data_IF_510382887582
#
_entry.id   IF_510382887582
#
_cell.length_a   1.000
_cell.length_b   1.000
_cell.length_c   1.000
_cell.angle_alpha   90.00
_cell.angle_beta   90.00
_cell.angle_gamma   90.00
#
_symmetry.space_group_name_H-M   'P 1'
#
loop_
_entity.id
_entity.type
_entity.pdbx_description
1 polymer ?
#
# COMPACT_ATOMS: atom_id res chain seq x y z
N UNK A 1 -28.32 -3.67 -15.74
CA UNK A 1 -29.05 -3.79 -14.54
C UNK A 1 -29.59 -3.11 -14.01
N UNK A 2 -31.01 -2.89 -13.49
CA UNK A 2 -31.65 -2.19 -12.43
C UNK A 2 -31.85 -2.96 -11.34
N UNK A 3 -30.93 -1.83 -10.11
CA UNK A 3 -30.53 -1.94 -8.39
C UNK A 3 -31.38 -2.93 -7.58
N UNK A 4 -31.83 -3.50 -7.77
CA UNK A 4 -32.79 -4.93 -7.13
C UNK A 4 -31.25 -5.90 -6.11
N UNK A 5 -30.39 -5.82 -6.82
CA UNK A 5 -29.73 -6.93 -6.48
C UNK A 5 -27.92 -6.57 -6.27
N UNK A 6 -27.82 -5.85 -5.56
CA UNK A 6 -26.34 -5.95 -5.02
C UNK A 6 -26.71 -6.09 -3.25
N UNK A 7 -25.91 -7.06 -3.32
CA UNK A 7 -26.34 -7.41 -1.74
C UNK A 7 -25.46 -6.68 -0.49
N UNK A 8 -26.29 -6.63 0.26
CA UNK A 8 -25.70 -6.13 2.06
C UNK A 8 -24.20 -6.58 2.17
N UNK A 9 -23.82 -7.60 1.85
CA UNK A 9 -22.22 -8.53 1.48
C UNK A 9 -21.35 -7.65 0.65
N UNK A 10 -21.90 -7.09 -0.59
CA UNK A 10 -21.24 -6.80 -1.33
C UNK A 10 -21.15 -5.20 -1.38
N UNK A 11 -22.20 -4.31 -0.97
CA UNK A 11 -21.76 -2.99 -0.72
C UNK A 11 -20.90 -3.00 0.56
N UNK A 12 -20.52 -4.45 1.82
CA UNK A 12 -20.12 -4.06 2.50
C UNK A 12 -18.34 -4.37 1.97
N UNK A 13 -18.53 -5.21 1.24
CA UNK A 13 -16.94 -5.15 0.08
C UNK A 13 -16.09 -4.30 -0.58
N UNK A 14 -17.73 -3.29 -1.04
CA UNK A 14 -17.17 -2.14 -1.56
C UNK A 14 -16.61 -1.37 -0.90
N UNK A 15 -17.48 -1.07 0.35
CA UNK A 15 -17.05 -0.12 1.41
C UNK A 15 -14.92 -0.74 2.07
N UNK A 16 -14.43 -1.74 1.55
CA UNK A 16 -13.30 -1.81 2.00
C UNK A 16 -12.81 -2.27 1.01
N UNK A 17 -12.56 -1.98 0.01
CA UNK A 17 -12.01 -1.23 -1.84
C UNK A 17 -10.91 -0.82 -1.04
N UNK A 18 -9.72 -0.83 -1.67
CA UNK A 18 -8.53 0.14 -1.18
C UNK A 18 -8.40 1.62 -2.16
N UNK A 19 -8.33 2.37 -1.11
CA UNK A 19 -8.85 3.80 -1.30
C UNK A 19 -7.64 4.03 -2.62
N UNK A 20 -6.46 3.54 -2.81
CA UNK A 20 -5.13 4.20 -3.75
C UNK A 20 -5.97 3.63 -4.59
N UNK A 21 -6.44 2.05 -4.82
CA UNK A 21 -7.08 1.89 -6.21
C UNK A 21 -8.32 2.06 -6.90
N UNK A 22 -9.12 2.80 -6.12
CA UNK A 22 -10.32 3.88 -6.32
C UNK A 22 -9.90 4.94 -6.95
N UNK A 23 -8.75 5.41 -6.03
CA UNK A 23 -8.03 6.70 -6.44
C UNK A 23 -7.25 6.31 -8.23
N UNK A 24 -7.01 5.51 -8.26
CA UNK A 24 -6.26 4.87 -9.66
C UNK A 24 -7.36 5.17 -10.60
N UNK A 25 -8.29 4.29 -10.02
CA UNK A 25 -9.82 3.82 -11.32
C UNK A 25 -10.36 4.76 -11.63
N UNK A 26 -10.55 6.35 -10.73
CA UNK A 26 -10.92 7.44 -10.87
C UNK A 26 -10.37 8.79 -12.11
N UNK A 27 -9.19 8.56 -11.53
CA UNK A 27 -7.66 8.48 -12.49
C UNK A 27 -7.85 8.44 -13.99
N UNK A 28 -8.17 6.63 -13.90
CA UNK A 28 -7.83 5.70 -15.14
C UNK A 28 -9.42 6.15 -16.27
N UNK A 29 -10.61 6.68 -15.45
CA UNK A 29 -11.65 7.05 -16.20
C UNK A 29 -11.82 8.10 -16.73
N UNK A 30 -11.12 9.06 -16.54
CA UNK A 30 -11.68 10.35 -16.78
C UNK A 30 -12.29 11.43 -15.53
N UNK A 31 -12.67 10.80 -14.27
CA UNK A 31 -13.60 11.59 -13.39
C UNK A 31 -12.69 12.15 -12.74
N UNK A 32 -11.34 12.29 -12.15
CA UNK A 32 -10.77 12.73 -11.36
C UNK A 32 -9.14 12.85 -12.10
N UNK A 33 -8.19 14.53 -12.24
CA UNK A 33 -7.12 15.13 -12.51
C UNK A 33 -6.25 14.28 -11.46
N UNK A 34 -4.71 13.81 -12.32
CA UNK A 34 -4.10 13.11 -11.70
C UNK A 34 -3.70 13.66 -10.03
N UNK A 35 -3.51 15.16 -10.41
CA UNK A 35 -2.85 15.64 -8.94
C UNK A 35 -4.15 16.39 -8.03
N UNK A 36 -5.38 15.92 -8.36
CA UNK A 36 -6.23 16.03 -7.29
C UNK A 36 -6.34 15.09 -6.40
N UNK A 37 -5.73 16.04 -5.04
CA UNK A 37 -5.98 15.18 -3.84
C UNK A 37 -7.54 14.38 -3.41
N UNK A 38 -7.95 13.51 -3.06
CA UNK A 38 -9.23 13.30 -2.63
C UNK A 38 -9.56 14.22 -1.01
N UNK A 39 -9.81 14.81 -0.57
CA UNK A 39 -9.97 15.08 0.04
C UNK A 39 -10.48 14.69 1.25
N UNK A 40 -9.68 14.83 2.30
CA UNK A 40 -10.05 14.07 4.06
C UNK A 40 -11.61 14.34 4.59
N UNK A 41 -12.44 15.69 3.70
CA UNK A 41 -13.69 15.77 4.86
C UNK A 41 -14.99 16.24 3.18
N UNK A 42 -16.08 15.80 3.24
CA UNK A 42 -16.86 16.42 2.10
C UNK A 42 -18.33 16.68 3.06
N UNK A 43 -18.05 18.27 3.51
CA UNK A 43 -19.10 19.28 3.93
C UNK A 43 -19.01 18.92 5.56
N UNK A 44 -20.37 18.06 5.84
CA UNK A 44 -20.90 18.07 7.37
C UNK A 44 -20.83 16.11 7.54
N UNK A 45 -20.66 15.74 6.87
CA UNK A 45 -20.75 14.32 6.71
C UNK A 45 -19.50 13.63 7.50
N UNK A 46 -19.64 13.06 8.76
CA UNK A 46 -18.59 12.35 9.54
C UNK A 46 -18.09 11.83 7.97
N UNK A 47 -16.69 11.94 8.08
CA UNK A 47 -16.47 11.30 6.96
C UNK A 47 -15.48 9.87 7.93
N UNK A 48 -15.76 8.69 7.45
CA UNK A 48 -15.18 7.77 6.80
C UNK A 48 -14.89 7.09 5.86
N UNK A 49 -14.19 7.31 5.07
CA UNK A 49 -13.18 6.74 4.26
C UNK A 49 -13.37 5.17 3.83
N UNK A 50 -14.58 5.54 2.97
CA UNK A 50 -14.55 4.03 2.08
C UNK A 50 -14.77 4.92 0.43
N UNK A 51 -15.04 3.95 -0.62
CA UNK A 51 -14.46 4.21 -1.47
C UNK A 51 -15.82 4.58 -2.42
N UNK A 52 -16.56 4.50 -1.86
CA UNK A 52 -18.02 5.01 -2.24
C UNK A 52 -17.83 6.44 -2.20
N UNK A 53 -17.27 7.14 -1.28
CA UNK A 53 -17.27 8.55 -0.78
C UNK A 53 -16.22 9.09 -2.24
N UNK A 54 -15.38 8.41 -2.55
CA UNK A 54 -14.22 8.84 -3.27
C UNK A 54 -14.83 9.25 -4.62
N UNK A 55 -16.16 7.79 -5.01
CA UNK A 55 -16.72 8.04 -6.26
C UNK A 55 -17.41 9.16 -6.72
N UNK A 56 -18.48 9.16 -5.65
CA UNK A 56 -19.33 10.44 -5.33
C UNK A 56 -19.29 11.87 -5.68
N UNK A 57 -17.43 11.82 -5.07
CA UNK A 57 -16.97 13.27 -4.84
C UNK A 57 -16.21 13.47 -6.47
N UNK A 58 -15.50 12.25 -7.28
CA UNK A 58 -15.09 12.90 -8.53
C UNK A 58 -16.16 12.46 -9.35
N UNK A 59 -16.83 11.88 -9.33
CA UNK A 59 -18.11 11.90 -10.43
C UNK A 59 -19.59 12.69 -10.25
N UNK A 60 -19.34 13.70 -9.02
CA UNK A 60 -20.53 14.01 -8.20
C UNK A 60 -22.03 13.06 -8.89
N UNK A 61 -21.54 12.07 -8.36
CA UNK A 61 -22.66 10.84 -8.61
C UNK A 61 -23.66 10.64 -6.95
N UNK A 62 -24.72 10.07 -7.34
CA UNK A 62 -25.58 9.59 -5.96
C UNK A 62 -24.57 8.09 -5.27
N UNK A 63 -25.48 7.87 -4.30
CA UNK A 63 -24.81 6.85 -3.53
C UNK A 63 -24.79 5.63 -4.43
N UNK A 64 -25.79 5.19 -5.09
CA UNK A 64 -26.39 4.14 -5.94
C UNK A 64 -25.62 4.09 -7.42
N UNK A 65 -25.35 5.35 -8.36
CA UNK A 65 -24.30 5.51 -8.99
C UNK A 65 -22.56 4.93 -8.86
N UNK A 66 -22.21 5.54 -7.54
CA UNK A 66 -21.56 5.33 -6.81
C UNK A 66 -21.04 3.82 -6.57
N UNK A 67 -22.02 3.01 -6.16
CA UNK A 67 -22.16 1.97 -5.83
C UNK A 67 -21.91 0.90 -7.32
N UNK A 68 -23.02 1.22 -8.32
CA UNK A 68 -22.81 0.65 -10.02
C UNK A 68 -21.15 0.53 -9.98
N UNK A 69 -20.88 1.99 -10.38
CA UNK A 69 -19.09 2.34 -10.54
C UNK A 69 -18.43 1.23 -9.71
N UNK A 70 -18.53 1.50 -8.46
CA UNK A 70 -17.27 0.46 -7.97
C UNK A 70 -17.33 -1.08 -7.93
N UNK A 71 -19.20 -1.59 -8.38
CA UNK A 71 -19.56 -3.17 -8.39
C UNK A 71 -18.71 -3.51 -9.80
N UNK A 72 -18.75 -2.27 -10.97
CA UNK A 72 -18.40 -3.08 -12.49
C UNK A 72 -16.87 -2.54 -12.60
N UNK A 73 -15.95 -1.83 -11.86
CA UNK A 73 -14.65 -1.94 -11.83
C UNK A 73 -13.97 -2.81 -10.77
N UNK A 74 -14.49 -3.29 -9.66
CA UNK A 74 -13.73 -3.82 -8.83
C UNK A 74 -14.48 -4.95 -8.68
N UNK A 75 -15.10 -5.69 -9.08
CA UNK A 75 -16.04 -7.36 -9.53
C UNK A 75 -15.00 -8.27 -8.25
N UNK A 76 -14.08 -8.06 -9.34
CA UNK A 76 -12.79 -9.04 -8.87
C UNK A 76 -11.91 -8.73 -7.91
N UNK A 77 -11.89 -7.70 -7.43
CA UNK A 77 -10.86 -7.28 -5.98
C UNK A 77 -11.30 -8.28 -5.07
N UNK A 78 -10.66 -8.93 -4.91
CA UNK A 78 -10.21 -9.47 -3.17
C UNK A 78 -9.71 -8.67 -2.31
N UNK A 79 -9.32 -7.41 -2.44
CA UNK A 79 -8.38 -6.80 -1.32
C UNK A 79 -9.47 -6.75 -0.09
N UNK A 80 -10.84 -6.98 0.09
CA UNK A 80 -11.34 -7.20 1.22
C UNK A 80 -11.17 -8.16 1.90
N UNK A 81 -11.21 -8.97 1.05
CA UNK A 81 -11.05 -11.00 1.84
C UNK A 81 -9.97 -10.69 3.23
N UNK A 82 -9.04 -10.08 2.72
CA UNK A 82 -7.83 -9.92 3.62
C UNK A 82 -7.86 -9.12 4.61
N UNK A 83 -9.37 -8.35 4.87
CA UNK A 83 -9.65 -7.24 6.15
C UNK A 83 -10.15 -7.88 6.85
N UNK A 84 -10.33 -9.11 7.20
CA UNK A 84 -11.31 -10.25 8.17
C UNK A 84 -10.24 -10.94 9.47
N UNK A 85 -11.19 -10.35 10.61
CA UNK A 85 -10.54 -10.78 11.66
C UNK A 85 -9.82 -9.95 12.81
N UNK A 86 -10.44 -8.58 12.68
CA UNK A 86 -9.98 -7.53 13.85
C UNK A 86 -10.29 -8.15 15.09
N UNK A 87 -9.56 -8.30 16.22
CA UNK A 87 -9.71 -8.56 17.25
C UNK A 87 -9.17 -6.92 18.27
N UNK A 88 -10.23 -6.45 18.03
CA UNK A 88 -10.72 -4.89 18.83
C UNK A 88 -9.68 -5.03 20.29
N UNK A 89 -8.96 -4.13 20.57
CA UNK A 89 -7.89 -4.38 22.06
C UNK A 89 -8.83 -3.43 22.81
N UNK A 90 -9.45 -4.72 23.51
CA UNK A 90 -11.02 -4.11 24.71
C UNK A 90 -9.88 -3.33 25.88
N UNK A 91 -9.10 -2.11 25.58
CA UNK A 91 -8.28 -1.68 26.71
C UNK A 91 -8.45 -0.16 26.01
N UNK A 92 -8.82 0.56 27.89
CA UNK A 92 -8.39 2.46 27.55
C UNK A 92 -6.95 2.29 27.24
N UNK A 93 -6.68 3.58 26.40
CA UNK A 93 -5.81 4.14 25.85
C UNK A 93 -5.16 5.13 26.57
N UNK A 94 -3.82 4.94 26.43
CA UNK A 94 -3.18 5.96 27.21
C UNK A 94 -3.32 7.32 26.37
N UNK A 95 -3.12 8.76 26.90
CA UNK A 95 -2.82 9.96 25.97
C UNK A 95 -2.30 9.80 25.07
N UNK A 96 -1.02 9.46 25.31
CA UNK A 96 0.24 9.59 23.65
C UNK A 96 -0.36 8.75 22.70
N UNK A 97 -1.06 7.05 23.28
CA UNK A 97 -1.08 6.23 22.08
C UNK A 97 -2.37 6.72 21.52
N UNK A 98 -3.21 7.68 22.20
CA UNK A 98 -4.42 8.15 21.52
C UNK A 98 -4.04 9.36 20.52
N UNK A 99 -3.16 10.14 20.82
CA UNK A 99 -1.67 10.47 19.76
C UNK A 99 -0.94 10.46 18.05
N UNK A 100 -0.60 8.73 19.20
CA UNK A 100 -0.18 7.78 18.05
C UNK A 100 -1.25 7.56 17.16
N UNK A 101 -2.42 7.18 17.85
CA UNK A 101 -3.39 6.48 17.02
C UNK A 101 -3.78 6.94 15.46
N UNK A 102 -3.74 8.81 15.58
CA UNK A 102 -4.67 9.95 15.15
C UNK A 102 -3.07 9.98 13.93
N UNK A 103 -2.11 9.62 14.58
CA UNK A 103 -0.88 9.96 13.70
C UNK A 103 -0.24 9.11 12.83
N UNK A 104 -0.28 7.72 12.88
CA UNK A 104 -0.06 6.26 12.09
C UNK A 104 -1.80 6.32 11.16
N UNK A 105 -2.73 6.75 11.62
CA UNK A 105 -4.47 6.88 10.60
C UNK A 105 -4.05 8.04 9.61
N UNK A 106 -3.45 9.28 10.01
CA UNK A 106 -2.80 10.56 9.47
C UNK A 106 -2.13 9.60 8.29
N UNK A 107 -1.04 9.23 8.04
CA UNK A 107 0.27 8.61 7.53
C UNK A 107 -0.44 7.71 6.87
N UNK A 108 -1.39 6.61 7.31
CA UNK A 108 -2.03 5.13 6.20
C UNK A 108 -2.88 5.97 4.94
N UNK A 109 -3.57 7.44 5.47
CA UNK A 109 -4.63 7.95 4.57
C UNK A 109 -3.76 8.42 3.75
N UNK A 110 -2.41 9.38 3.98
CA UNK A 110 -2.20 9.95 2.71
C UNK A 110 -1.30 8.96 1.97
N UNK A 111 -0.84 7.63 2.23
CA UNK A 111 0.07 6.34 1.58
C UNK A 111 -1.19 5.91 0.73
N UNK A 112 -2.33 6.03 1.17
CA UNK A 112 -3.87 5.55 0.81
C UNK A 112 -3.68 3.75 0.56
N UNK A 113 -2.75 3.37 1.26
CA UNK A 113 -2.80 1.81 1.58
C UNK A 113 -3.35 1.21 2.15
N UNK A 114 -4.38 -0.11 1.51
CA UNK A 114 -5.12 -0.95 2.22
C UNK A 114 -4.27 -1.88 3.24
N UNK A 115 -3.09 -1.86 2.47
CA UNK A 115 -2.11 -3.15 3.56
C UNK A 115 -0.82 -2.68 3.91
N UNK A 116 -0.31 -3.08 4.81
CA UNK A 116 0.99 -2.63 4.95
C UNK A 116 1.78 -4.02 6.03
N UNK A 117 3.00 -3.76 6.08
CA UNK A 117 3.99 -4.69 6.92
C UNK A 117 4.72 -3.76 7.69
N UNK A 118 4.52 -4.47 8.89
CA UNK A 118 5.15 -3.35 10.14
C UNK A 118 6.70 -4.52 10.39
N UNK A 119 7.68 -3.51 10.39
CA UNK A 119 9.16 -4.02 10.88
C UNK A 119 9.92 -2.94 12.03
N UNK A 120 10.50 -4.18 13.28
CA UNK A 120 10.42 -3.67 14.15
C UNK A 120 12.51 -3.73 14.12
N UNK A 121 12.76 -2.47 13.66
CA UNK A 121 14.35 -2.60 13.17
C UNK A 121 15.49 -2.16 14.46
N UNK A 122 16.39 -3.16 14.63
CA UNK A 122 17.23 -2.48 15.53
C UNK A 122 17.94 -0.91 15.72
N UNK A 123 18.56 -1.08 16.73
CA UNK A 123 19.02 0.77 16.43
C UNK A 123 20.27 1.01 15.70
N UNK A 124 20.87 -0.37 16.18
CA UNK A 124 22.43 -0.23 15.06
C UNK A 124 22.18 -1.04 13.53
N UNK A 125 20.95 -1.53 13.26
CA UNK A 125 20.74 -1.69 11.72
C UNK A 125 20.69 -0.37 10.52
N UNK A 126 21.13 -0.32 9.54
CA UNK A 126 21.36 0.57 8.19
C UNK A 126 20.00 0.44 7.76
N UNK A 127 19.36 0.97 7.17
CA UNK A 127 17.95 1.23 6.68
C UNK A 127 18.67 0.88 4.74
N UNK A 128 19.38 1.01 4.75
CA UNK A 128 20.20 0.69 3.33
C UNK A 128 19.95 -0.50 2.76
N UNK A 129 20.78 -1.13 3.78
CA UNK A 129 20.80 -3.09 3.86
C UNK A 129 20.12 -3.78 4.09
N UNK A 130 18.56 -3.18 4.16
CA UNK A 130 16.92 -4.18 4.18
C UNK A 130 16.89 -5.04 3.25
N UNK A 131 17.39 -4.90 1.91
CA UNK A 131 17.24 -5.85 0.92
C UNK A 131 18.25 -7.25 0.93
N UNK A 132 18.99 -7.25 1.72
CA UNK A 132 19.65 -7.94 1.92
C UNK A 132 20.09 -8.83 3.03
N UNK A 133 19.64 -8.17 4.24
CA UNK A 133 19.69 -8.63 6.04
C UNK A 133 18.14 -9.19 6.31
N UNK A 134 18.95 -10.05 7.33
CA UNK A 134 17.76 -11.35 7.69
C UNK A 134 17.18 -10.64 8.39
N UNK A 135 15.50 -11.08 7.77
CA UNK A 135 14.75 -10.45 8.63
C UNK A 135 13.78 -11.76 9.83
N UNK A 136 14.18 -11.44 10.50
CA UNK A 136 13.48 -12.63 11.69
C UNK A 136 12.12 -12.70 12.14
N UNK A 137 11.45 -13.73 11.26
CA UNK A 137 9.94 -14.03 11.71
C UNK A 137 9.71 -14.30 12.80
N UNK A 138 8.18 -13.60 13.30
CA UNK A 138 8.33 -13.21 15.06
C UNK A 138 6.56 -13.14 14.65
N UNK A 139 5.84 -14.28 15.43
CA UNK A 139 4.30 -13.77 15.64
C UNK A 139 4.14 -12.79 16.61
N UNK A 140 3.04 -12.28 16.26
CA UNK A 140 2.19 -10.84 17.64
C UNK A 140 2.84 -11.63 19.12
N UNK A 141 2.13 -12.74 18.98
CA UNK A 141 2.02 -13.04 20.31
C UNK A 141 3.43 -13.98 21.31
N UNK A 142 4.46 -14.33 20.17
CA UNK A 142 5.70 -14.89 20.54
C UNK A 142 6.56 -13.35 20.72
N UNK A 143 6.48 -12.61 20.07
CA UNK A 143 6.89 -11.22 20.14
C UNK A 143 6.67 -10.21 21.55
N UNK A 144 5.04 -10.65 21.80
CA UNK A 144 5.25 -10.22 23.36
C UNK A 144 5.51 -11.24 24.29
N UNK A 145 6.11 -12.17 24.21
CA UNK A 145 6.69 -13.18 25.03
C UNK A 145 8.02 -13.03 24.72
N UNK A 146 8.78 -12.04 23.66
CA UNK A 146 10.38 -12.20 23.82
C UNK A 146 10.36 -10.94 24.56
N UNK A 147 11.74 -11.62 25.55
CA UNK A 147 12.68 -10.62 26.40
C UNK A 147 13.19 -9.01 25.70
N UNK A 148 12.77 -8.16 27.06
CA UNK A 148 13.14 -6.85 26.35
C UNK A 148 14.82 -7.34 25.47
N UNK A 149 14.56 -6.51 23.96
CA UNK A 149 15.60 -6.18 23.17
C UNK A 149 16.94 -5.98 23.91
N UNK A 150 17.36 -5.05 25.30
CA UNK A 150 18.15 -4.69 26.01
C UNK A 150 18.87 -6.11 26.33
N UNK A 151 18.11 -7.42 26.71
CA UNK A 151 19.12 -8.33 27.17
C UNK A 151 19.27 -9.48 26.44
N UNK A 152 19.37 -8.83 24.83
CA UNK A 152 19.98 -9.93 23.46
C UNK A 152 21.25 -9.32 23.32
N UNK A 153 22.17 -10.27 23.93
CA UNK A 153 23.62 -10.23 23.43
C UNK A 153 23.76 -9.08 22.01
N UNK A 154 24.57 -8.38 21.62
CA UNK A 154 24.41 -7.61 20.35
C UNK A 154 24.98 -8.97 18.94
N UNK A 155 25.92 -9.92 19.76
CA UNK A 155 26.37 -10.43 18.93
C UNK A 155 25.35 -11.74 18.36
N UNK A 156 24.30 -11.84 18.88
CA UNK A 156 23.44 -12.30 18.36
C UNK A 156 22.34 -11.79 17.05
N UNK A 157 22.58 -10.41 16.98
CA UNK A 157 21.96 -9.66 16.22
C UNK A 157 22.71 -9.32 14.37
N UNK A 158 23.84 -10.01 15.12
CA UNK A 158 25.36 -9.75 13.40
C UNK A 158 24.15 -10.32 12.42
N UNK A 159 24.06 -9.50 11.64
CA UNK A 159 23.57 -9.68 10.26
C UNK A 159 22.42 -9.73 10.19
N UNK A 160 21.48 -9.29 11.10
CA UNK A 160 19.83 -9.26 11.34
C UNK A 160 19.60 -7.90 11.59
N UNK A 161 18.75 -7.36 10.29
CA UNK A 161 18.11 -5.68 10.18
C UNK A 161 17.30 -5.57 11.71
N UNK A 162 16.11 -6.93 12.16
CA UNK A 162 15.07 -6.77 13.19
C UNK A 162 13.78 -7.98 12.99
N UNK A 163 12.87 -7.44 13.21
CA UNK A 163 11.61 -8.30 13.39
C UNK A 163 10.62 -7.71 12.06
N UNK A 164 10.18 -9.03 11.49
CA UNK A 164 9.19 -8.70 10.71
C UNK A 164 7.54 -9.23 11.69
N UNK A 165 6.74 -8.54 12.19
CA UNK A 165 5.85 -8.11 12.66
C UNK A 165 4.82 -9.27 11.89
N UNK A 166 3.97 -10.16 12.28
CA UNK A 166 3.08 -11.19 11.85
C UNK A 166 3.47 -12.40 11.03
N UNK A 167 4.63 -12.32 11.07
CA UNK A 167 5.04 -13.51 10.54
C UNK A 167 5.09 -14.78 11.02
N UNK A 168 4.22 -16.15 10.45
CA UNK A 168 4.61 -17.28 11.14
C UNK A 168 4.94 -18.39 10.17
N UNK A 169 5.04 -19.27 11.12
CA UNK A 169 4.76 -20.93 10.54
C UNK A 169 3.36 -21.42 11.04
N UNK A 170 2.84 -21.70 9.97
CA UNK A 170 1.43 -22.36 9.72
C UNK A 170 1.63 -23.99 8.71
N UNK A 171 1.18 -25.05 9.23
CA UNK A 171 1.82 -26.25 9.04
C UNK A 171 3.16 -26.30 7.75
N UNK A 172 4.19 -25.50 8.34
CA UNK A 172 5.23 -25.71 7.88
C UNK A 172 5.37 -24.98 6.34
N UNK A 173 4.83 -24.06 6.36
CA UNK A 173 4.87 -22.97 5.70
C UNK A 173 4.69 -21.62 6.34
N UNK A 174 5.65 -20.45 5.57
CA UNK A 174 5.55 -19.50 5.92
C UNK A 174 4.65 -18.14 5.94
N UNK A 175 3.83 -17.85 6.51
CA UNK A 175 2.69 -17.35 6.49
C UNK A 175 2.50 -15.39 7.23
N UNK A 176 2.83 -14.63 6.41
CA UNK A 176 2.71 -13.40 6.43
C UNK A 176 1.70 -12.86 6.90
N UNK A 177 1.01 -12.01 7.86
CA UNK A 177 -0.29 -11.32 8.09
C UNK A 177 0.53 -10.04 7.47
N UNK A 178 -0.46 -9.13 7.09
CA UNK A 178 -0.56 -7.78 6.33
C UNK A 178 -1.23 -7.20 7.36
N UNK A 179 -1.13 -5.64 7.41
CA UNK A 179 -1.83 -4.89 8.66
C UNK A 179 -2.52 -3.31 8.15
N UNK A 180 -3.68 -3.70 8.14
CA UNK A 180 -4.43 -2.66 7.89
C UNK A 180 -4.06 -1.35 8.86
N UNK A 181 -5.00 -0.22 8.43
CA UNK A 181 -4.93 1.07 9.45
C UNK A 181 -5.55 0.78 10.78
N UNK A 182 -6.15 -0.11 11.30
CA UNK A 182 -6.68 -0.70 11.89
C UNK A 182 -5.97 -1.81 13.26
N UNK A 183 -5.20 -2.26 12.28
CA UNK A 183 -4.78 -3.59 12.98
C UNK A 183 -3.31 -2.55 13.86
N UNK A 184 -2.95 -1.57 12.72
CA UNK A 184 -1.44 -1.04 13.53
C UNK A 184 -1.93 -0.34 14.16
N UNK A 185 -3.55 0.65 14.49
CA UNK A 185 -3.34 1.28 15.63
C UNK A 185 -3.49 0.52 16.62
N UNK A 186 -4.31 -0.74 16.94
CA UNK A 186 -4.19 -1.96 17.46
C UNK A 186 -2.88 -2.50 18.34
N UNK A 187 -2.15 -2.18 17.41
CA UNK A 187 -0.42 -2.66 17.45
C UNK A 187 -0.16 -1.69 18.80
N UNK A 188 -0.38 -0.27 18.74
CA UNK A 188 0.32 0.78 19.26
C UNK A 188 0.71 0.93 20.38
N UNK A 189 0.12 0.05 21.45
CA UNK A 189 0.92 -0.38 22.80
C UNK A 189 2.03 -0.83 22.89
N UNK A 190 2.32 -1.85 21.89
CA UNK A 190 3.04 -3.05 21.88
C UNK A 190 3.99 -2.16 20.89
N UNK A 191 4.16 -1.54 20.16
CA UNK A 191 4.59 -0.76 19.19
C UNK A 191 5.73 0.19 20.43
N UNK A 192 5.02 1.17 20.73
CA UNK A 192 5.58 1.84 21.80
C UNK A 192 6.13 1.27 23.32
N UNK A 193 5.87 0.18 23.18
CA UNK A 193 6.67 -0.86 24.55
C UNK A 193 8.39 -0.83 24.01
N UNK A 194 8.06 -1.34 22.38
CA UNK A 194 9.05 -1.63 21.64
C UNK A 194 10.10 -0.90 21.59
N UNK A 195 9.75 0.28 20.92
CA UNK A 195 10.18 1.70 20.61
C UNK A 195 11.09 2.25 22.01
N UNK A 196 10.03 2.02 22.99
CA UNK A 196 10.62 1.89 24.07
C UNK A 196 12.33 1.42 24.42
N UNK A 197 11.82 0.00 24.06
CA UNK A 197 13.33 -0.74 24.14
C UNK A 197 14.76 -0.17 23.33
N UNK A 198 14.11 0.56 22.81
CA UNK A 198 15.52 0.82 21.39
C UNK A 198 15.23 0.03 20.16
N UNK A 199 14.14 -0.27 19.65
CA UNK A 199 13.77 -0.16 18.13
C UNK A 199 13.23 0.63 17.43
N UNK A 200 13.67 0.64 16.29
CA UNK A 200 12.46 1.73 15.43
C UNK A 200 11.38 1.01 14.91
N UNK A 201 10.74 1.70 14.46
CA UNK A 201 9.40 1.11 13.98
C UNK A 201 8.87 1.71 12.52
N UNK A 202 9.14 0.70 11.63
CA UNK A 202 9.06 1.27 10.45
C UNK A 202 7.89 0.66 9.76
N UNK A 203 7.07 1.24 8.68
CA UNK A 203 5.86 0.83 7.66
C UNK A 203 6.17 0.57 6.39
N UNK A 204 6.21 -0.31 5.53
CA UNK A 204 6.11 -0.50 4.17
C UNK A 204 4.64 -0.97 3.57
N UNK A 205 4.41 -0.22 2.64
CA UNK A 205 3.08 -0.47 1.82
C UNK A 205 2.80 -1.89 1.24
N UNK A 206 1.96 -2.41 1.24
CA UNK A 206 2.29 -3.41 0.97
C UNK A 206 0.82 -3.57 -0.46
N UNK A 207 0.86 -2.64 -1.29
CA UNK A 207 -0.30 -2.26 -1.93
C UNK A 207 -0.37 -2.64 -3.73
N UNK A 208 -1.99 -3.24 -4.03
CA UNK A 208 -1.87 -4.30 -5.56
C UNK A 208 -1.77 -2.96 -6.56
N UNK A 209 -1.84 -1.37 -6.25
CA UNK A 209 -2.57 -0.66 -6.95
C UNK A 209 -1.69 0.29 -7.01
N UNK A 210 -0.37 0.40 -6.59
CA UNK A 210 -0.02 1.57 -6.32
C UNK A 210 1.49 0.93 -5.81
N UNK A 211 2.73 1.45 -6.67
CA UNK A 211 3.80 1.72 -6.07
C UNK A 211 4.75 2.94 -5.41
N UNK A 212 5.18 2.95 -4.40
CA UNK A 212 5.26 4.10 -3.49
C UNK A 212 6.81 4.19 -3.72
N UNK A 213 7.42 5.43 -4.17
CA UNK A 213 8.79 6.05 -4.37
C UNK A 213 9.03 7.01 -3.42
N UNK A 214 10.39 6.05 -2.48
CA UNK A 214 10.74 6.95 -1.06
C UNK A 214 12.16 7.47 -1.31
N UNK A 215 12.22 8.85 -1.23
CA UNK A 215 13.25 10.09 -1.31
C UNK A 215 13.71 9.67 0.20
N UNK A 216 14.86 9.04 0.95
CA UNK A 216 15.40 8.51 2.19
C UNK A 216 16.27 9.95 2.23
N UNK A 217 16.37 10.55 3.18
CA UNK A 217 17.52 11.54 3.88
C UNK A 217 17.51 12.83 2.76
N UNK A 218 15.96 13.08 2.39
CA UNK A 218 15.98 14.24 1.43
C UNK A 218 16.04 15.20 1.71
N UNK A 219 16.67 15.87 0.03
CA UNK A 219 17.04 16.81 0.03
C UNK A 219 16.03 17.87 -0.24
N UNK A 220 16.28 19.32 -0.52
CA UNK A 220 15.74 20.02 -1.53
C UNK A 220 15.78 20.00 -2.70
N UNK A 221 14.84 20.49 -3.79
CA UNK A 221 15.01 20.21 -5.19
C UNK A 221 16.42 20.88 -5.81
N UNK A 222 17.31 21.73 -5.11
CA UNK A 222 18.48 22.26 -5.27
C UNK A 222 19.44 21.36 -4.41
N UNK A 223 19.47 20.03 -4.16
CA UNK A 223 20.24 19.33 -3.66
C UNK A 223 21.45 20.07 -2.34
N UNK A 224 20.02 20.68 -1.52
CA UNK A 224 20.63 21.20 -0.30
C UNK A 224 19.77 20.39 1.08
N UNK A 225 20.19 20.57 1.68
CA UNK A 225 19.97 20.29 3.71
C UNK A 225 18.72 21.78 3.90
N UNK A 226 17.50 21.23 4.01
CA UNK A 226 16.32 22.20 4.64
C UNK A 226 15.54 22.29 5.30
N UNK A 227 15.21 22.57 6.32
CA UNK A 227 14.10 22.43 7.27
C UNK A 227 12.70 22.10 7.10
N UNK A 228 12.46 22.12 5.22
CA UNK A 228 10.98 21.81 4.88
C UNK A 228 11.88 21.48 3.70
N UNK A 229 12.33 20.37 3.04
CA UNK A 229 12.96 19.94 1.97
C UNK A 229 11.68 20.03 1.22
N UNK A 230 10.69 19.29 1.36
CA UNK A 230 9.37 19.19 1.27
C UNK A 230 9.01 20.54 0.08
N UNK A 231 8.52 21.48 0.49
CA UNK A 231 8.51 22.75 0.85
C UNK A 231 8.71 23.11 -0.89
N UNK A 232 10.06 22.72 -1.43
CA UNK A 232 10.82 23.28 -2.61
C UNK A 232 9.87 22.05 -3.74
N UNK A 233 9.93 21.55 -3.38
CA UNK A 233 9.51 19.74 -4.27
C UNK A 233 7.87 20.56 -4.80
N UNK A 234 6.76 21.00 -3.47
CA UNK A 234 5.85 21.60 -4.09
C UNK A 234 5.68 22.68 -5.04
N UNK A 235 6.78 23.83 -4.43
CA UNK A 235 6.60 24.96 -5.30
C UNK A 235 7.02 24.50 -7.16
N UNK A 236 8.01 23.44 -7.36
CA UNK A 236 8.62 22.96 -8.14
C UNK A 236 7.14 22.47 -8.84
N UNK A 237 6.11 22.40 -8.49
CA UNK A 237 5.21 21.08 -9.12
C UNK A 237 4.95 20.25 -8.78
N UNK A 238 5.71 19.67 -7.71
CA UNK A 238 5.72 18.47 -7.21
C UNK A 238 4.27 17.93 -6.32
N UNK A 239 3.76 16.87 -6.38
CA UNK A 239 2.76 16.13 -5.38
C UNK A 239 3.08 15.10 -4.35
N UNK A 240 3.68 15.79 -3.37
CA UNK A 240 4.07 14.52 -2.40
C UNK A 240 3.16 13.89 -2.04
N UNK A 241 2.91 12.42 -1.33
CA UNK A 241 1.78 11.98 -0.90
C UNK A 241 1.90 12.02 0.64
N UNK A 242 3.11 12.08 1.24
CA UNK A 242 3.23 11.95 2.42
C UNK A 242 5.18 12.43 2.36
N UNK A 243 5.21 13.64 3.78
CA UNK A 243 6.59 13.80 3.79
C UNK A 243 6.66 13.83 5.15
N UNK A 244 7.71 13.37 5.67
CA UNK A 244 8.54 12.93 7.47
C UNK A 244 9.45 13.67 7.84
N UNK A 245 9.65 14.29 9.38
CA UNK A 245 11.28 14.71 9.56
C UNK A 245 11.15 13.47 10.63
N UNK A 246 12.43 12.46 10.09
CA UNK A 246 12.78 11.27 10.55
C UNK A 246 13.68 11.85 11.87
N UNK A 247 14.01 12.65 11.90
CA UNK A 247 15.69 12.74 12.67
C UNK A 247 15.41 14.58 12.72
N UNK A 248 16.65 14.94 13.75
CA UNK A 248 16.17 16.38 13.88
C UNK A 248 16.47 17.45 12.41
N UNK A 249 17.25 16.67 11.50
CA UNK A 249 17.39 17.63 9.95
C UNK A 249 16.65 16.38 9.14
N UNK A 250 16.71 15.20 9.07
CA UNK A 250 16.78 14.04 8.19
C UNK A 250 15.12 14.09 7.91
N UNK A 251 14.55 14.13 6.98
CA UNK A 251 13.33 13.51 5.85
C UNK A 251 12.96 12.60 5.16
N UNK A 252 11.80 12.27 4.92
CA UNK A 252 11.84 11.38 3.57
C UNK A 252 10.42 12.07 3.28
N UNK A 253 10.56 11.52 1.90
CA UNK A 253 10.10 12.03 0.34
C UNK A 253 9.40 11.04 -0.15
N UNK A 254 7.87 10.98 0.14
CA UNK A 254 6.96 9.80 -0.33
C UNK A 254 5.91 9.95 -1.87
N UNK A 255 6.18 9.68 -2.50
CA UNK A 255 5.35 9.87 -3.81
C UNK A 255 4.60 8.43 -4.28
N UNK A 256 3.46 8.43 -4.87
CA UNK A 256 2.44 7.64 -5.12
C UNK A 256 2.40 7.48 -6.54
N UNK A 257 2.80 6.23 -7.24
CA UNK A 257 2.19 6.10 -8.35
C UNK A 257 1.39 5.07 -8.97
N UNK A 258 0.95 5.42 -10.33
CA UNK A 258 -0.59 3.96 -9.78
C UNK A 258 0.02 2.83 -10.34
N UNK A 259 -0.09 2.19 -10.10
CA UNK A 259 -0.01 0.66 -11.34
C UNK A 259 -1.03 0.34 -12.51
N UNK A 260 -2.39 0.91 -11.86
CA UNK A 260 -3.84 0.62 -12.67
C UNK A 260 -3.29 1.55 -13.39
N UNK A 261 -4.21 2.40 -14.28
CA UNK A 261 -5.12 1.78 -15.10
C UNK A 261 -4.31 0.84 -16.45
N UNK A 262 -3.33 0.41 -15.99
CA UNK A 262 -2.01 0.47 -17.07
C UNK A 262 -1.64 -0.73 -16.70
N UNK A 263 -2.54 -2.52 -16.39
CA UNK A 263 -2.10 -3.27 -16.75
C UNK A 263 -3.15 -3.74 -17.36
N UNK A 264 -2.41 -4.49 -18.65
CA UNK A 264 -2.86 -5.20 -19.60
C UNK A 264 -3.44 -6.47 -19.30
N UNK A 265 -4.69 -6.97 -19.39
CA UNK A 265 -5.41 -8.32 -19.23
C UNK A 265 -4.69 -9.31 -19.52
N UNK A 266 -3.64 -9.62 -20.51
CA UNK A 266 -3.51 -10.16 -20.89
C UNK A 266 -2.19 -11.35 -21.07
N UNK A 267 -1.30 -10.97 -19.30
CA UNK A 267 -0.23 -11.75 -18.70
C UNK A 267 -0.75 -12.05 -17.82
N UNK A 268 -0.23 -13.43 -17.89
CA UNK A 268 -0.58 -14.62 -16.60
C UNK A 268 -0.11 -13.98 -15.54
N UNK A 269 -0.61 -13.94 -14.21
CA UNK A 269 -0.82 -13.95 -13.01
C UNK A 269 0.66 -13.36 -12.22
N UNK A 270 1.30 -12.53 -12.80
CA UNK A 270 2.25 -11.97 -11.93
C UNK A 270 2.06 -10.19 -12.46
N UNK A 271 2.61 -9.56 -11.08
CA UNK A 271 2.12 -8.09 -10.78
C UNK A 271 2.77 -7.33 -11.73
N UNK A 272 2.46 -7.29 -13.01
CA UNK A 272 2.42 -6.49 -14.43
C UNK A 272 1.86 -5.02 -14.33
N UNK A 273 2.38 -3.91 -13.85
CA UNK A 273 2.29 -3.15 -14.37
C UNK A 273 2.33 -2.58 -15.36
N UNK A 274 2.01 -1.30 -16.41
CA UNK A 274 3.00 -0.92 -17.34
C UNK A 274 4.25 -0.22 -17.58
N UNK A 275 4.58 -0.07 -15.66
CA UNK A 275 5.78 0.61 -15.86
C UNK A 275 7.17 -1.15 -16.01
N UNK A 276 7.64 -0.79 -16.61
CA UNK A 276 9.28 -1.47 -16.81
C UNK A 276 9.86 -1.45 -15.39
N UNK A 277 9.25 -2.39 -14.48
CA UNK A 277 10.12 -2.49 -13.33
C UNK A 277 11.42 -1.59 -13.17
N UNK A 278 12.12 -2.04 -14.10
CA UNK A 278 13.43 -1.40 -14.50
C UNK A 278 13.54 -0.33 -14.26
N UNK A 279 12.72 0.45 -15.68
CA UNK A 279 12.76 2.14 -15.46
C UNK A 279 11.91 2.49 -14.51
N UNK A 280 11.48 2.03 -13.79
CA UNK A 280 10.68 3.06 -12.40
C UNK A 280 11.82 2.52 -11.34
N UNK A 281 12.91 1.68 -11.33
CA UNK A 281 13.23 1.42 -10.44
C UNK A 281 15.17 1.90 -10.85
N UNK A 282 15.31 2.74 -11.95
CA UNK A 282 16.53 3.69 -12.37
C UNK A 282 15.55 5.11 -12.09
N UNK A 283 14.80 5.40 -12.07
CA UNK A 283 13.52 6.24 -11.60
C UNK A 283 13.80 6.55 -10.21
N UNK A 284 13.85 5.76 -9.45
CA UNK A 284 14.19 5.57 -7.93
C UNK A 284 15.26 6.36 -7.02
N UNK A 285 16.20 5.01 -8.37
CA UNK A 285 17.81 5.56 -7.88
C UNK A 285 18.10 6.90 -8.35
N UNK A 286 17.55 7.60 -9.52
CA UNK A 286 17.99 8.60 -9.63
C UNK A 286 17.90 9.98 -8.75
N UNK A 287 16.45 9.48 -8.54
CA UNK A 287 16.09 10.38 -7.05
C UNK A 287 16.52 10.50 -6.32
N UNK A 288 17.20 9.19 -5.85
CA UNK A 288 17.64 9.74 -4.44
C UNK A 288 19.31 9.41 -4.46
N UNK A 289 19.81 9.00 -5.47
CA UNK A 289 21.17 9.70 -5.99
C UNK A 289 21.17 11.11 -5.52
N UNK A 290 20.05 11.56 -6.47
CA UNK A 290 20.54 13.11 -6.87
C UNK A 290 19.70 14.23 -5.67
N UNK A 291 18.74 13.31 -4.88
CA UNK A 291 18.37 14.59 -3.25
C UNK A 291 17.83 13.28 -2.77
N UNK A 292 18.44 12.41 -2.36
CA UNK A 292 18.44 11.66 -0.73
C UNK A 292 19.60 10.60 -0.53
N UNK A 293 19.21 9.63 0.05
CA UNK A 293 20.50 8.77 0.33
C UNK A 293 20.54 8.38 -0.94
N UNK A 294 21.88 7.59 -2.00
CA UNK A 294 21.60 7.08 -3.02
C UNK A 294 22.45 5.61 -2.61
N UNK A 295 22.12 4.93 -0.92
CA UNK A 295 22.87 3.98 -1.11
C UNK A 295 21.27 3.29 -1.29
N UNK A 296 20.20 3.41 -0.88
CA UNK A 296 18.83 3.11 -0.78
C UNK A 296 18.78 2.57 -2.45
N UNK A 297 18.64 1.49 -2.43
CA UNK A 297 17.89 0.69 -4.20
C UNK A 297 17.23 -0.48 -4.18
N UNK A 298 16.03 -0.34 -3.17
CA UNK A 298 15.24 -1.10 -3.36
C UNK A 298 14.15 -0.23 -3.53
N UNK A 299 12.77 -0.03 -3.97
CA UNK A 299 11.62 0.27 -4.38
C UNK A 299 10.34 -0.23 -3.59
N UNK A 300 10.25 -1.49 -2.58
CA UNK A 300 10.09 -1.92 -1.36
C UNK A 300 10.84 -1.48 -0.40
N UNK A 301 10.43 -0.43 0.83
CA UNK A 301 11.29 0.36 1.53
C UNK A 301 10.81 0.67 2.75
N UNK A 302 11.25 0.01 4.15
CA UNK A 302 10.06 0.50 4.92
C UNK A 302 10.32 2.19 5.61
N UNK A 303 9.13 2.97 5.24
CA UNK A 303 8.92 4.13 5.78
C UNK A 303 8.87 4.17 7.14
N UNK A 304 9.34 5.55 8.07
CA UNK A 304 9.66 5.53 9.25
C UNK A 304 7.92 5.84 10.07
N UNK A 305 7.36 5.53 10.91
CA UNK A 305 6.02 5.35 11.34
C UNK A 305 6.43 6.65 12.40
N UNK A 306 5.16 7.34 11.94
CA UNK A 306 5.03 9.12 12.98
C UNK A 306 4.68 8.27 14.66
N UNK A 307 4.82 9.46 15.35
CA UNK A 307 4.58 9.04 16.17
C UNK A 307 6.16 8.21 17.65
N UNK A 308 6.72 7.53 17.28
CA UNK A 308 7.65 7.07 17.28
C UNK A 308 9.10 7.57 17.50
N UNK A 309 9.72 6.84 18.58
CA UNK A 309 11.30 7.67 18.68
C UNK A 309 11.87 7.06 17.01
N UNK A 310 13.18 7.91 17.07
CA UNK A 310 14.05 7.34 15.56
C UNK A 310 15.48 7.22 16.84
N UNK A 311 15.32 5.74 17.59
CA UNK A 311 16.73 5.75 18.40
C UNK A 311 17.85 5.19 17.85
N UNK A 312 18.36 5.90 16.74
CA UNK A 312 19.76 5.24 16.23
C UNK A 312 20.52 6.23 16.98
N UNK A 313 21.82 5.55 17.19
CA UNK A 313 23.06 5.97 18.06
C UNK A 313 23.36 7.43 17.88
N UNK A 314 23.59 7.53 16.54
CA UNK A 314 23.69 9.21 16.06
C UNK A 314 22.68 10.38 15.85
N UNK A 315 21.47 9.95 16.36
CA UNK A 315 20.78 10.81 16.67
C UNK A 315 20.34 11.01 18.47
N UNK A 316 21.18 10.30 19.30
CA UNK A 316 21.15 10.60 20.67
C UNK A 316 21.78 12.16 20.80
N UNK A 317 21.21 12.81 22.02
CA UNK A 317 21.56 14.13 22.13
C UNK A 317 21.50 14.33 23.83
N UNK A 318 22.63 14.41 24.63
CA UNK A 318 22.40 14.57 26.19
C UNK A 318 21.35 15.61 26.04
N UNK A 319 20.52 15.64 27.19
CA UNK A 319 19.72 16.52 27.67
C UNK A 319 20.04 16.79 29.33
N UNK A 320 20.69 17.61 29.61
CA UNK A 320 20.14 17.83 31.28
C UNK A 320 18.55 18.20 31.52
N UNK A 321 18.61 17.49 33.20
CA UNK A 321 17.47 17.34 33.62
C UNK A 321 16.61 16.49 33.24
N UNK A 322 16.84 16.06 32.33
CA UNK A 322 15.77 14.25 31.72
C UNK A 322 16.04 13.11 32.95
N UNK A 323 15.31 12.50 33.09
CA UNK A 323 15.49 11.13 34.06
C UNK A 323 16.67 10.18 33.20
N UNK A 324 16.87 10.61 31.65
CA UNK A 324 17.50 9.30 31.19
C UNK A 324 18.54 9.67 30.57
N UNK A 325 19.13 11.55 30.50
CA UNK A 325 19.82 12.07 30.09
C UNK A 325 20.05 12.40 28.45
N UNK A 326 19.82 11.35 28.03
CA UNK A 326 19.83 11.17 26.29
C UNK A 326 18.32 11.36 25.63
N UNK A 327 18.16 12.15 25.08
CA UNK A 327 16.88 11.81 23.87
C UNK A 327 17.10 11.73 22.59
N UNK A 328 16.02 11.48 21.78
CA UNK A 328 16.19 10.54 20.08
C UNK A 328 14.39 11.99 20.19
N UNK A 329 14.78 11.92 18.37
CA UNK A 329 13.66 12.86 17.91
C UNK A 329 12.66 11.30 17.65
N UNK A 330 11.41 12.30 17.79
CA UNK A 330 10.20 11.59 17.13
C UNK A 330 9.81 12.00 15.74
N UNK A 331 9.77 10.92 15.03
CA UNK A 331 9.39 11.15 13.50
C UNK A 331 7.93 11.77 13.37
N UNK A 332 7.92 12.76 12.70
CA UNK A 332 6.76 13.54 12.69
C UNK A 332 6.00 13.84 11.15
N UNK A 333 5.06 14.07 11.14
CA UNK A 333 4.38 14.21 9.77
C UNK A 333 4.39 15.51 9.32
N UNK A 334 5.16 16.15 8.42
CA UNK A 334 5.06 17.44 7.79
C UNK A 334 4.72 17.81 6.81
N UNK A 335 4.21 16.76 5.92
CA UNK A 335 3.06 17.05 4.96
C UNK A 335 2.55 15.43 4.85
N UNK A 336 1.31 15.73 4.05
CA UNK A 336 -0.01 14.73 4.25
C UNK A 336 -1.07 14.65 3.30
N UNK A 337 -0.81 14.15 2.15
CA UNK A 337 -1.74 14.51 1.24
C UNK A 337 -2.04 13.24 0.21
N UNK A 338 -3.55 12.06 0.47
CA UNK A 338 -4.07 11.47 -0.68
C UNK A 338 -3.99 11.96 -2.28
N UNK A 339 -2.74 11.68 -2.92
CA UNK A 339 -2.48 12.41 -3.84
C UNK A 339 -1.72 11.37 -5.06
N UNK A 340 -1.67 11.34 -6.34
CA UNK A 340 -1.03 11.56 -6.81
C UNK A 340 0.04 12.64 -7.54
N UNK A 341 1.37 12.43 -7.96
CA UNK A 341 1.93 13.34 -8.68
C UNK A 341 2.06 13.32 -10.05
N UNK A 342 1.44 13.81 -10.89
CA UNK A 342 2.12 13.59 -12.33
C UNK A 342 3.03 14.07 -12.69
N UNK A 343 3.77 14.82 -12.41
CA UNK A 343 5.50 14.95 -12.38
C UNK A 343 6.17 13.89 -12.37
N UNK A 344 5.91 13.10 -11.56
CA UNK A 344 6.66 11.90 -10.85
C UNK A 344 6.33 10.93 -11.98
N UNK A 345 4.94 10.56 -12.00
CA UNK A 345 4.62 9.87 -13.14
C UNK A 345 5.31 9.71 -14.65
N UNK A 346 5.17 10.96 -15.06
CA UNK A 346 5.77 11.51 -16.08
C UNK A 346 7.24 11.14 -16.42
N UNK A 347 8.00 11.21 -15.48
CA UNK A 347 9.20 11.33 -15.04
C UNK A 347 9.84 9.59 -14.62
N UNK A 348 8.88 8.95 -13.72
CA UNK A 348 8.99 7.37 -14.10
C UNK A 348 8.65 7.02 -15.69
N UNK A 349 7.65 7.15 -16.61
CA UNK A 349 7.14 6.77 -17.65
C UNK A 349 8.13 7.26 -19.05
N UNK A 350 9.18 8.51 -18.58
CA UNK A 350 10.23 8.27 -19.46
C UNK A 350 11.47 7.36 -18.98
N UNK A 351 11.94 6.96 -17.71
CA UNK A 351 12.75 5.87 -17.60
C UNK A 351 12.28 4.63 -18.00
N UNK A 352 11.31 4.09 -18.33
CA UNK A 352 10.35 3.35 -18.49
C UNK A 352 10.62 3.11 -20.29
N UNK A 353 10.88 3.92 -21.00
CA UNK A 353 11.18 4.19 -22.25
C UNK A 353 11.96 3.06 -23.09
N UNK A 354 13.37 3.33 -22.26
CA UNK A 354 14.27 2.61 -23.78
C UNK A 354 14.59 1.10 -23.73
N UNK A 355 13.39 -0.14 -23.28
CA UNK A 355 13.37 -1.24 -23.96
C UNK A 355 11.49 -1.79 -24.18
N UNK A 356 10.87 -1.07 -24.60
CA UNK A 356 9.11 -1.20 -24.68
C UNK A 356 8.45 -0.46 -25.15
N UNK A 357 9.41 -0.80 -27.14
CA UNK A 357 8.92 0.15 -27.85
C UNK A 357 7.19 -0.14 -28.07
N UNK A 358 6.58 -1.20 -27.94
CA UNK A 358 5.30 -1.02 -28.39
C UNK A 358 4.45 -0.54 -27.53
N UNK A 359 4.42 -0.84 -25.60
CA UNK A 359 3.32 -0.26 -24.70
C UNK A 359 3.79 1.34 -24.60
N UNK A 360 4.57 2.11 -24.76
CA UNK A 360 5.01 3.42 -24.26
C UNK A 360 3.97 4.05 -25.14
N UNK A 361 4.02 4.01 -26.37
CA UNK A 361 3.03 4.54 -27.07
C UNK A 361 1.59 4.62 -27.01
N UNK A 362 1.38 3.18 -26.56
CA UNK A 362 0.24 2.87 -26.07
C UNK A 362 -0.43 3.88 -24.37
N UNK A 363 0.42 3.56 -23.52
CA UNK A 363 0.38 4.85 -22.50
C UNK A 363 0.56 6.08 -22.45
N UNK A 364 1.37 6.52 -23.77
CA UNK A 364 1.15 7.81 -23.81
C UNK A 364 -0.34 8.65 -24.43
N UNK A 365 -0.44 7.25 -25.18
CA UNK A 365 -1.70 7.55 -26.25
C UNK A 365 -3.17 7.52 -25.27
N UNK A 366 -2.83 6.54 -24.36
CA UNK A 366 -4.06 6.57 -22.93
C UNK A 366 -4.03 7.79 -22.64
N UNK A 367 -2.97 8.36 -21.73
CA UNK A 367 -2.31 9.54 -21.56
C UNK A 367 -3.18 10.73 -22.11
N UNK A 368 -2.74 10.78 -23.48
CA UNK A 368 -3.43 11.69 -24.52
C UNK A 368 -4.89 11.65 -25.04
N UNK A 369 -5.05 10.35 -24.56
CA UNK A 369 -6.78 10.30 -24.75
C UNK A 369 -7.48 10.59 -23.41
N UNK A 370 -6.84 10.24 -22.82
CA UNK A 370 -7.14 10.70 -21.42
C UNK A 370 -7.25 12.45 -21.07
N UNK A 371 -6.23 13.30 -21.40
CA UNK A 371 -6.36 14.48 -22.05
C UNK A 371 -7.31 15.57 -22.80
N UNK A 372 -7.62 14.45 -23.84
CA UNK A 372 -8.66 15.08 -24.44
C UNK A 372 -9.92 14.25 -24.46
N UNK A 373 -10.47 13.48 -23.23
CA UNK A 373 -11.97 13.35 -23.02
C UNK A 373 -12.38 12.21 -23.82
N UNK A 374 -11.77 11.10 -24.85
CA UNK A 374 -11.97 10.48 -25.58
C UNK A 374 -11.99 8.82 -25.14
N UNK A 375 -13.44 9.08 -24.46
CA UNK A 375 -13.62 7.11 -24.16
C UNK A 375 -13.72 6.44 -25.24
N UNK A 376 -13.39 5.30 -25.66
CA UNK A 376 -13.19 4.34 -26.82
C UNK A 376 -14.94 3.72 -26.37
N UNK A 377 -15.43 3.74 -27.63
CA UNK A 377 -16.53 2.85 -27.49
C UNK A 377 -16.04 1.20 -27.08
N UNK A 378 -16.09 0.15 -26.05
CA UNK A 378 -15.84 -1.16 -25.86
C UNK A 378 -16.33 -1.58 -27.25
N UNK A 379 -15.02 -2.19 -27.67
CA UNK A 379 -15.65 -3.80 -28.82
C UNK A 379 -15.78 -4.59 -28.06
N UNK A 380 -16.84 -5.75 -27.72
CA UNK A 380 -17.16 -6.99 -27.47
C UNK A 380 -16.65 -8.05 -27.93
N UNK A 381 -15.31 -8.06 -27.68
CA UNK A 381 -14.80 -9.15 -27.87
C UNK A 381 -15.69 -11.08 -27.46
N UNK A 382 -15.62 -11.54 -28.57
CA UNK A 382 -16.07 -12.75 -27.53
C UNK A 382 -14.75 -13.69 -27.05
N UNK A 383 -15.80 -14.65 -25.94
CA UNK A 383 -14.78 -15.32 -25.40
C UNK A 383 -13.93 -15.95 -25.81
N UNK A 384 -12.59 -16.56 -25.97
CA UNK A 384 -11.77 -17.23 -26.29
C UNK A 384 -11.51 -18.58 -25.06
N UNK A 385 -11.95 -19.56 -25.36
CA UNK A 385 -11.82 -20.49 -24.78
C UNK A 385 -10.16 -21.15 -24.14
N UNK A 386 -10.10 -20.73 -22.80
CA UNK A 386 -8.66 -21.27 -22.41
C UNK A 386 -8.13 -22.68 -22.50
N UNK A 387 -7.77 -23.61 -22.57
CA UNK A 387 -7.32 -25.09 -22.95
C UNK A 387 -6.28 -24.82 -21.25
N UNK A 388 -6.50 -26.35 -20.75
CA UNK A 388 -5.73 -25.61 -19.20
C UNK A 388 -4.50 -26.87 -19.86
N UNK A 389 -3.60 -25.55 -19.25
CA UNK A 389 -1.53 -25.90 -20.12
C UNK A 389 -1.21 -26.71 -18.68
N UNK A 390 -1.65 -27.33 -17.71
CA UNK A 390 -1.06 -28.38 -17.01
C UNK A 390 -1.65 -29.84 -16.69
N UNK A 391 -1.30 -30.68 -16.60
CA UNK A 391 -1.57 -32.37 -16.85
C UNK A 391 -2.68 -32.16 -15.61
N UNK A 392 -2.60 -31.44 -14.13
CA UNK A 392 -3.60 -31.63 -13.23
C UNK A 392 -4.60 -31.26 -13.26
N UNK A 393 -4.31 -29.51 -14.40
CA UNK A 393 -5.84 -28.79 -14.88
C UNK A 393 -6.08 -29.46 -15.71
N UNK A 394 -5.98 -30.77 -16.39
CA UNK A 394 -6.54 -31.08 -17.44
C UNK A 394 -7.29 -32.32 -16.61
N UNK A 395 -6.81 -33.10 -15.49
CA UNK A 395 -7.54 -33.70 -14.72
C UNK A 395 -8.39 -33.33 -13.81
N UNK A 396 -8.60 -32.06 -13.86
CA UNK A 396 -9.48 -31.18 -12.84
C UNK A 396 -10.06 -31.05 -13.71
N UNK A 397 -10.67 -30.21 -14.87
CA UNK A 397 -11.45 -30.36 -15.89
C UNK A 397 -12.14 -31.54 -16.53
N UNK A 398 -11.27 -32.76 -16.77
CA UNK A 398 -12.34 -34.07 -16.70
C UNK A 398 -13.11 -34.69 -15.99
N UNK A 399 -12.75 -34.14 -14.28
CA UNK A 399 -13.50 -34.37 -13.20
C UNK A 399 -14.88 -33.35 -12.82
N UNK A 400 -14.91 -32.33 -13.58
CA UNK A 400 -15.87 -31.26 -13.72
C UNK A 400 -16.79 -31.52 -14.63
N UNK A 401 -16.32 -32.18 -15.81
CA UNK A 401 -16.91 -32.57 -16.97
C UNK A 401 -18.13 -33.55 -16.73
N UNK A 402 -17.00 -34.46 -15.58
CA UNK A 402 -17.94 -36.19 -15.53
C UNK A 402 -18.74 -35.53 -14.06
N UNK A 403 -18.48 -35.08 -13.02
CA UNK A 403 -19.91 -34.34 -12.32
C UNK A 403 -20.73 -33.55 -13.03
N UNK A 404 -20.96 -32.29 -13.78
CA UNK A 404 -21.71 -32.37 -14.27
C UNK A 404 -22.66 -32.64 -14.95
N UNK A 405 -22.08 -34.07 -15.83
CA UNK A 405 -22.91 -35.00 -17.02
C UNK A 405 -23.87 -35.68 -16.00
N UNK A 406 -23.11 -36.20 -14.43
CA UNK A 406 -24.12 -36.69 -13.71
C UNK A 406 -25.19 -36.24 -12.90
N UNK A 407 -24.60 -35.02 -12.79
CA UNK A 407 -26.13 -34.15 -12.34
C UNK A 407 -26.76 -33.99 -13.39
N UNK A 408 -26.70 -33.50 -14.49
CA UNK A 408 -28.15 -33.02 -15.18
C UNK A 408 -28.44 -34.90 -15.74
N UNK A 409 -27.40 -35.68 -15.68
CA UNK A 409 -28.79 -37.09 -15.57
C UNK A 409 -29.70 -37.29 -14.59
N UNK A 410 -28.84 -37.32 -13.24
CA UNK A 410 -29.83 -36.84 -12.08
C UNK A 410 -31.19 -35.93 -12.43
N UNK A 411 -30.76 -34.57 -13.20
CA UNK A 411 -32.20 -34.03 -13.29
C UNK A 411 -32.93 -34.09 -14.27
N UNK A 412 -32.41 -34.83 -15.60
CA UNK A 412 -33.46 -35.42 -16.45
C UNK A 412 -34.25 -36.54 -15.78
N UNK A 413 -33.24 -37.63 -14.77
CA UNK A 413 -34.32 -38.48 -13.81
C UNK A 413 -35.61 -38.23 -13.52
N UNK A 414 -35.46 -37.10 -12.66
CA UNK A 414 -36.28 -36.22 -12.01
C UNK A 414 -36.99 -36.01 -12.56
N UNK A 415 -37.14 -35.18 -13.56
CA UNK A 415 -38.02 -34.58 -14.46
C UNK A 415 -39.09 -35.49 -15.61
N UNK A 416 -39.01 -36.70 -15.39
CA UNK A 416 -39.56 -37.56 -16.12
C UNK A 416 -40.24 -38.61 -15.37
N UNK A 417 -39.79 -38.61 -14.34
CA UNK A 417 -40.65 -38.84 -12.80
C UNK A 417 -42.16 -37.77 -12.48
N UNK A 418 -42.22 -36.74 -12.35
CA UNK A 418 -43.10 -35.80 -12.12
C UNK A 418 -43.92 -35.42 -13.22
N UNK A 419 -43.99 -36.19 -14.45
CA UNK A 419 -44.85 -36.23 -15.70
C UNK A 419 -45.30 -37.74 -15.84
N UNK A 420 -45.99 -38.55 -15.22
CA UNK A 420 -46.96 -39.58 -15.11
C UNK A 420 -47.19 -39.62 -13.82
#
# INVERSE_FOLDING_TARGET
>A
MTMDEISREEVARLRRLDPAGVHAALIASGDLLINTAIPRRIDNLRPLENAIDAVKFAKKCDYNQALEWLHEHFADDQTHERNIGIKQVERELFDSEIVINKLVKQQMDALGCSEARLTLMFKEADEATQKDALLEAVTESDFEKMPPDQEVAPEKRKGKFGYLVGKRTQNGEKVEKFFNTKDVQNCVGMLRQRNGEGLNVLLTPMDRHCFYILVDDALDLHGKESESPVKSWIDAGFKPCLALQTSWNSHQIIFRVPKEPFRFKDAVGNDDSCFDRRGLHQYFQSLNRDFGDHRISGLRHGIRLAGYRNVKPKHARDVEGKAWGVEYPFVKITHAESTFCEKTLNDALKMCSHNVVGNVERTKQALLNYRNGATRPQQVMQPRSIRPVSALGKMAAARRDEQEKQTDRQIDEKGQSLCR
#
